data_IF_379032933096
#
_entry.id   IF_379032933096
#
_cell.length_a   1.000
_cell.length_b   1.000
_cell.length_c   1.000
_cell.angle_alpha   90.00
_cell.angle_beta   90.00
_cell.angle_gamma   90.00
#
_symmetry.space_group_name_H-M   'P 1'
#
loop_
_entity.id
_entity.type
_entity.pdbx_description
1 polymer ?
#
# COMPACT_ATOMS: atom_id res chain seq x y z
N UNK A 1 -3.27 15.95 8.18
CA UNK A 1 -3.22 14.66 7.76
C UNK A 1 -1.94 13.56 7.87
N UNK A 2 -1.13 14.17 8.05
CA UNK A 2 0.78 13.79 8.35
C UNK A 2 0.67 13.64 9.47
N UNK A 3 1.87 13.37 10.15
CA UNK A 3 2.11 13.75 11.21
C UNK A 3 4.20 14.31 10.99
N UNK A 4 4.34 15.37 11.20
CA UNK A 4 5.89 15.48 10.84
C UNK A 4 7.08 14.90 10.59
N UNK A 5 6.74 14.41 11.86
CA UNK A 5 7.91 12.78 11.78
C UNK A 5 7.12 11.73 11.11
N UNK A 6 6.46 11.25 10.37
CA UNK A 6 6.44 10.42 10.01
C UNK A 6 7.15 9.64 9.38
N UNK A 7 6.97 7.92 9.49
CA UNK A 7 7.71 7.09 9.13
C UNK A 7 6.81 6.34 8.15
N UNK A 8 7.35 5.76 6.74
CA UNK A 8 6.61 5.04 6.32
C UNK A 8 7.53 3.92 5.67
N UNK A 9 7.34 2.32 5.77
CA UNK A 9 8.12 1.56 5.21
C UNK A 9 7.79 1.09 4.10
N UNK A 10 8.34 0.61 3.09
CA UNK A 10 8.57 -0.31 2.02
C UNK A 10 8.95 -1.32 1.81
N UNK A 11 8.79 -2.46 2.54
CA UNK A 11 9.82 -3.67 2.98
C UNK A 11 10.39 -4.16 2.31
N UNK A 12 9.54 -4.52 0.41
CA UNK A 12 9.94 -5.39 -0.55
C UNK A 12 10.72 -4.94 -1.19
N UNK A 13 10.95 -3.35 -0.97
CA UNK A 13 11.74 -2.46 -1.84
C UNK A 13 13.69 -2.50 -0.66
N UNK A 14 12.98 -2.33 0.61
CA UNK A 14 13.72 -2.29 1.39
C UNK A 14 13.95 -1.29 1.89
N UNK A 15 13.36 -0.29 1.22
CA UNK A 15 13.11 1.61 1.84
C UNK A 15 12.32 2.18 2.86
N UNK A 16 13.26 2.57 3.63
CA UNK A 16 12.19 3.90 4.72
C UNK A 16 12.32 5.48 4.16
N UNK A 17 10.97 5.60 4.44
CA UNK A 17 10.39 7.36 4.26
C UNK A 17 10.49 8.23 5.62
N UNK A 18 11.88 8.73 5.71
CA UNK A 18 10.95 9.60 6.85
C UNK A 18 10.94 11.09 6.74
N UNK A 19 10.23 11.65 7.54
CA UNK A 19 9.39 12.85 7.44
C UNK A 19 8.10 13.00 6.39
N UNK A 20 7.35 13.99 6.78
CA UNK A 20 5.95 13.82 6.15
C UNK A 20 6.38 14.22 4.45
N UNK A 21 7.81 15.58 4.36
CA UNK A 21 7.63 15.92 3.71
C UNK A 21 8.03 15.22 2.13
N UNK A 22 9.16 14.48 2.32
CA UNK A 22 9.30 13.37 1.65
C UNK A 22 8.54 12.47 1.33
N UNK A 23 7.60 11.71 2.42
CA UNK A 23 6.14 10.78 1.64
C UNK A 23 5.73 11.76 0.96
N UNK A 24 5.07 12.86 0.73
CA UNK A 24 4.62 13.49 -0.22
C UNK A 24 5.34 14.00 -1.25
N UNK A 25 6.63 14.63 -1.55
CA UNK A 25 7.49 14.39 -2.89
C UNK A 25 6.96 13.01 -3.55
N UNK A 26 7.51 12.02 -2.60
CA UNK A 26 7.71 10.75 -3.40
C UNK A 26 5.91 10.34 -4.32
N UNK A 27 5.02 10.73 -3.75
CA UNK A 27 3.65 10.43 -4.32
C UNK A 27 3.17 11.62 -5.29
N UNK A 28 4.05 12.80 -5.43
CA UNK A 28 3.35 14.00 -6.43
C UNK A 28 4.42 13.78 -7.48
N UNK A 29 5.84 13.08 -7.56
CA UNK A 29 6.80 13.04 -8.53
C UNK A 29 6.89 11.52 -9.14
N UNK A 30 5.46 11.13 -8.65
CA UNK A 30 5.09 9.54 -9.59
C UNK A 30 5.10 9.68 -10.64
N UNK A 31 6.11 9.13 -11.69
CA UNK A 31 6.10 9.36 -12.46
C UNK A 31 4.99 9.40 -13.88
N UNK A 32 4.00 8.59 -13.64
CA UNK A 32 2.76 8.72 -14.51
C UNK A 32 1.87 8.78 -13.54
N UNK A 33 1.48 9.53 -13.08
CA UNK A 33 0.20 10.13 -12.16
C UNK A 33 -0.28 8.58 -11.19
N UNK A 34 -1.16 8.39 -10.24
CA UNK A 34 -1.69 7.68 -9.74
C UNK A 34 -2.90 7.93 -9.68
N UNK A 35 -3.84 6.85 -9.55
CA UNK A 35 -5.24 6.49 -9.32
C UNK A 35 -5.38 5.35 -7.80
N UNK A 36 -5.96 5.52 -7.03
CA UNK A 36 -6.24 4.49 -5.89
C UNK A 36 -7.87 4.45 -5.77
N UNK A 37 -8.23 3.15 -5.83
CA UNK A 37 -9.78 2.37 -5.74
C UNK A 37 -9.45 1.83 -4.50
N UNK A 38 -10.14 1.78 -3.03
CA UNK A 38 -10.41 2.09 -1.97
C UNK A 38 -11.25 0.27 -1.86
N UNK A 39 -10.73 -0.95 -1.57
CA UNK A 39 -11.38 -1.79 -1.73
C UNK A 39 -12.20 -2.06 -0.43
N UNK A 40 -10.94 -2.15 0.65
CA UNK A 40 -11.24 -1.82 2.24
C UNK A 40 -10.86 -1.37 2.73
N UNK A 41 -11.19 -0.96 4.75
CA UNK A 41 -10.59 -0.26 5.19
C UNK A 41 -10.90 -0.91 6.69
N UNK A 42 -10.10 -0.94 7.64
CA UNK A 42 -10.42 -1.77 8.94
C UNK A 42 -9.44 -0.73 10.15
N UNK A 43 -10.10 -0.15 11.03
CA UNK A 43 -9.69 0.69 12.03
C UNK A 43 -10.05 -0.20 13.60
N UNK A 44 -8.59 -0.49 14.22
CA UNK A 44 -8.89 -0.56 15.94
C UNK A 44 -7.43 0.12 16.63
N UNK A 45 -8.50 0.88 17.26
CA UNK A 45 -7.93 1.57 18.32
C UNK A 45 -7.11 2.73 16.98
N UNK A 46 -5.53 2.77 17.56
CA UNK A 46 -4.56 3.48 16.34
C UNK A 46 -3.88 2.70 15.30
N UNK A 47 -4.48 1.59 15.51
CA UNK A 47 -4.18 0.68 13.92
C UNK A 47 -4.90 1.01 13.17
N UNK A 48 -4.71 1.08 11.94
CA UNK A 48 -5.38 1.27 10.67
C UNK A 48 -4.76 0.10 9.60
N UNK A 49 -5.74 -0.31 8.53
CA UNK A 49 -5.49 -1.02 7.63
C UNK A 49 -6.31 -0.68 6.32
N UNK A 50 -5.63 -0.71 5.41
CA UNK A 50 -6.25 -0.12 3.93
C UNK A 50 -5.72 -1.18 2.70
N UNK A 51 -6.82 -1.93 2.45
CA UNK A 51 -6.76 -2.46 1.03
C UNK A 51 -6.96 -1.76 0.18
N UNK A 52 -6.11 -1.58 -0.96
CA UNK A 52 -6.50 -0.48 -2.46
C UNK A 52 -5.85 -1.32 -3.63
N UNK A 53 -6.40 -1.15 -4.78
CA UNK A 53 -6.13 -1.21 -5.74
C UNK A 53 -5.27 0.40 -6.54
N UNK A 54 -4.24 0.07 -6.99
CA UNK A 54 -3.82 0.93 -7.90
C UNK A 54 -3.61 0.63 -9.66
N UNK A 55 -4.52 1.19 -10.09
CA UNK A 55 -3.90 0.69 -11.56
C UNK A 55 -3.24 1.45 -11.91
N UNK A 56 -2.52 1.30 -12.83
CA UNK A 56 -1.21 1.36 -13.72
C UNK A 56 -1.52 1.31 -15.04
N UNK A 57 -0.99 2.00 -16.26
CA UNK A 57 -1.69 1.87 -17.63
C UNK A 57 -0.25 0.87 -18.29
N UNK A 58 1.14 1.29 -17.63
CA UNK A 58 2.08 0.51 -17.94
C UNK A 58 2.64 -0.84 -17.53
N UNK A 59 2.07 -0.96 -16.31
CA UNK A 59 2.65 -1.85 -15.25
C UNK A 59 1.51 -2.98 -14.53
N UNK A 60 -0.07 -2.56 -15.34
CA UNK A 60 -0.94 -3.37 -15.17
C UNK A 60 -1.65 -2.65 -13.30
N UNK A 61 -2.38 -3.99 -12.68
CA UNK A 61 -2.77 -3.45 -11.50
C UNK A 61 -1.87 -3.97 -10.50
N UNK A 62 -1.94 -2.70 -9.66
CA UNK A 62 -1.20 -3.35 -8.03
C UNK A 62 -2.04 -3.15 -6.96
N UNK A 63 -2.28 -4.32 -6.26
CA UNK A 63 -2.57 -4.17 -4.72
C UNK A 63 -2.05 -3.64 -3.90
N UNK A 64 -2.12 -3.45 -2.98
CA UNK A 64 -1.58 -2.78 -1.63
C UNK A 64 -2.50 -2.71 -0.25
N UNK A 65 -1.71 -3.65 0.50
CA UNK A 65 -2.05 -3.55 1.61
C UNK A 65 -0.94 -2.62 2.16
N UNK A 66 -1.64 -1.92 3.32
CA UNK A 66 -1.10 -0.27 3.93
C UNK A 66 -1.85 -0.27 5.77
N UNK A 67 -0.83 -0.79 6.74
CA UNK A 67 -0.55 -1.11 7.62
C UNK A 67 -0.14 0.60 8.08
N UNK A 68 -1.27 1.42 8.60
CA UNK A 68 -0.93 2.64 9.80
C UNK A 68 -1.02 2.98 10.90
N UNK A 69 -0.41 3.67 11.36
CA UNK A 69 -0.70 3.88 12.93
C UNK A 69 -1.04 5.40 13.36
N UNK A 70 -2.29 5.92 13.66
CA UNK A 70 -3.33 7.04 13.24
C UNK A 70 -3.15 7.60 15.01
N UNK A 71 -2.96 8.65 15.61
CA UNK A 71 -2.73 9.24 16.62
C UNK A 71 -2.98 10.20 16.65
N UNK A 72 -4.19 11.14 17.26
CA UNK A 72 -4.33 12.51 17.59
C UNK A 72 -4.85 13.01 16.02
N UNK A 73 -6.15 12.34 15.46
CA UNK A 73 -6.12 12.53 14.11
C UNK A 73 -5.11 12.63 12.69
N UNK A 74 -3.61 12.55 13.10
CA UNK A 74 -2.58 12.59 12.23
C UNK A 74 -2.71 10.90 12.09
N UNK A 75 -1.98 10.72 11.20
CA UNK A 75 -0.82 9.09 10.34
C UNK A 75 0.39 9.61 10.90
N UNK A 76 0.95 8.50 11.56
CA UNK A 76 2.36 8.96 12.79
C UNK A 76 3.69 8.10 11.46
N UNK A 77 2.90 6.64 11.33
CA UNK A 77 3.47 5.64 10.73
C UNK A 77 2.80 4.91 9.63
N UNK A 78 3.63 4.15 8.91
CA UNK A 78 2.91 3.35 7.91
C UNK A 78 4.14 1.86 7.51
N UNK A 79 2.87 1.17 7.41
CA UNK A 79 4.16 0.03 6.88
C UNK A 79 3.25 -0.17 5.17
N UNK A 80 4.02 -0.36 3.99
CA UNK A 80 3.38 -1.02 2.48
C UNK A 80 3.65 -2.09 2.18
N UNK A 81 2.89 -3.18 1.45
CA UNK A 81 2.96 -4.10 0.55
C UNK A 81 2.35 -4.12 -0.44
N UNK A 82 3.00 -3.75 -1.28
CA UNK A 82 2.73 -3.39 -2.74
C UNK A 82 3.15 -5.09 -3.93
N UNK A 83 1.72 -5.55 -3.97
CA UNK A 83 2.05 -7.00 -5.51
C UNK A 83 0.74 -6.73 -6.59
N UNK A 84 1.81 -6.37 -7.46
CA UNK A 84 1.48 -6.81 -8.58
C UNK A 84 0.19 -7.96 -8.96
N UNK A 85 -1.03 -7.67 -9.53
CA UNK A 85 -1.78 -8.54 -9.90
C UNK A 85 -1.72 -9.80 -10.88
N UNK A 86 -1.77 -10.99 -10.35
CA UNK A 86 -1.20 -11.85 -11.43
C UNK A 86 -0.11 -12.75 -11.69
N UNK A 87 1.19 -11.49 -10.55
CA UNK A 87 2.53 -11.91 -11.25
C UNK A 87 2.72 -13.22 -10.21
N UNK A 88 2.46 -13.25 -9.26
CA UNK A 88 2.66 -14.87 -8.49
C UNK A 88 1.57 -15.75 -9.07
N UNK A 89 2.02 -16.68 -9.68
CA UNK A 89 1.06 -17.53 -10.79
C UNK A 89 0.85 -18.59 -9.82
N UNK A 90 -0.64 -19.01 -9.97
CA UNK A 90 -1.32 -20.35 -8.80
C UNK A 90 -0.37 -21.84 -9.29
N UNK A 91 -0.03 -22.05 -8.12
CA UNK A 91 0.95 -23.57 -8.20
C UNK A 91 0.24 -24.75 -8.52
N UNK A 92 0.00 -25.21 -9.58
CA UNK A 92 -0.62 -26.44 -10.01
C UNK A 92 -0.89 -27.69 -8.79
N UNK A 93 -0.32 -27.80 -7.81
CA UNK A 93 -0.72 -28.82 -7.22
C UNK A 93 -1.74 -28.37 -5.92
N UNK A 94 -2.02 -27.18 -6.05
CA UNK A 94 -3.09 -26.48 -5.15
C UNK A 94 -4.01 -26.15 -6.31
N UNK A 95 -4.02 -26.66 -7.38
CA UNK A 95 -4.85 -25.94 -8.38
C UNK A 95 -6.57 -26.30 -7.84
N UNK A 96 -6.38 -27.89 -7.52
CA UNK A 96 -8.11 -28.50 -7.20
C UNK A 96 -8.93 -28.45 -6.39
N UNK A 97 -7.96 -27.30 -5.43
CA UNK A 97 -9.13 -26.67 -3.97
C UNK A 97 -9.01 -25.17 -4.04
N UNK A 98 -8.53 -24.45 -5.68
CA UNK A 98 -9.38 -22.99 -5.05
C UNK A 98 -9.78 -22.62 -6.34
N UNK A 99 -10.69 -21.87 -6.26
CA UNK A 99 -11.34 -21.09 -6.99
C UNK A 99 -10.60 -19.71 -7.72
N UNK A 100 -10.13 -19.52 -8.95
CA UNK A 100 -9.81 -18.60 -9.65
C UNK A 100 -11.16 -17.35 -9.46
N UNK A 101 -10.10 -16.54 -9.03
CA UNK A 101 -11.08 -15.10 -8.77
C UNK A 101 -10.78 -13.76 -9.75
#
# INVERSE_FOLDING_TARGET
MLADDLVVEWPVSGERIVGRDNFVSINAEYPEGWSIRVLRIVADGAAVVSEVEVPHDAMGVHRVASFWTVRDGKIVGGREYWTELGTDLSPEWRAAYVQRM
#
